data_IF_411185086284
#
_entry.id   IF_411185086284
#
_cell.length_a   1.000
_cell.length_b   1.000
_cell.length_c   1.000
_cell.angle_alpha   90.00
_cell.angle_beta   90.00
_cell.angle_gamma   90.00
#
_symmetry.space_group_name_H-M   'P 1'
#
loop_
_entity.id
_entity.type
_entity.pdbx_description
1 polymer ?
#
# COMPACT_ATOMS: atom_id res chain seq x y z
N UNK A 1 6.15 -26.88 -1.47
CA UNK A 1 5.85 -25.80 -1.20
C UNK A 1 6.40 -24.62 -2.54
N UNK A 2 5.77 -24.32 -2.99
CA UNK A 2 6.19 -22.84 -3.83
C UNK A 2 7.35 -21.94 -3.00
N UNK A 3 8.13 -22.52 -3.08
CA UNK A 3 9.27 -20.87 -2.69
C UNK A 3 9.92 -19.74 -3.75
N UNK A 4 9.09 -18.70 -3.59
CA UNK A 4 9.76 -17.44 -4.46
C UNK A 4 10.34 -16.65 -3.90
N UNK A 5 11.87 -16.81 -4.82
CA UNK A 5 13.16 -15.73 -4.08
C UNK A 5 12.71 -14.98 -4.61
N UNK A 6 13.13 -13.62 -4.01
CA UNK A 6 13.67 -12.11 -4.83
C UNK A 6 14.75 -12.48 -5.21
N UNK A 7 15.55 -11.96 -5.75
CA UNK A 7 17.29 -11.64 -6.18
C UNK A 7 17.42 -10.00 -5.71
N UNK A 8 18.46 -10.29 -4.96
CA UNK A 8 19.18 -8.76 -4.61
C UNK A 8 19.28 -8.05 -5.97
N UNK A 9 19.61 -6.31 -5.81
CA UNK A 9 20.31 -5.59 -6.59
C UNK A 9 21.26 -6.38 -6.78
N UNK A 10 21.54 -6.46 -8.41
CA UNK A 10 22.41 -6.41 -9.44
C UNK A 10 22.46 -4.84 -10.36
N UNK A 11 23.54 -4.19 -10.40
CA UNK A 11 23.58 -3.29 -11.44
C UNK A 11 24.23 -3.85 -12.49
N UNK A 12 24.72 -4.65 -12.85
CA UNK A 12 24.76 -5.36 -14.26
C UNK A 12 23.70 -5.86 -15.48
N UNK A 13 22.46 -6.05 -14.42
CA UNK A 13 21.45 -6.62 -15.14
C UNK A 13 20.61 -5.20 -14.86
N UNK A 14 20.60 -4.37 -14.46
CA UNK A 14 19.82 -3.61 -13.40
C UNK A 14 18.82 -4.01 -12.80
N UNK A 15 19.11 -4.92 -12.01
CA UNK A 15 18.10 -5.39 -11.14
C UNK A 15 17.58 -4.78 -10.02
N UNK A 16 17.02 -4.27 -9.38
CA UNK A 16 16.09 -3.72 -8.13
C UNK A 16 16.04 -4.90 -7.00
N UNK A 17 15.83 -4.22 -6.12
CA UNK A 17 15.04 -4.75 -4.77
C UNK A 17 13.53 -5.05 -4.68
N UNK A 18 12.91 -5.53 -4.07
CA UNK A 18 11.53 -5.49 -3.97
C UNK A 18 11.24 -3.84 -3.28
N UNK A 19 12.24 -3.91 -1.96
CA UNK A 19 11.81 -2.67 -1.80
C UNK A 19 11.95 -1.30 -2.17
N UNK A 20 12.95 -1.26 -3.29
CA UNK A 20 13.47 -0.21 -4.30
C UNK A 20 12.41 -0.23 -5.24
N UNK A 21 11.57 -1.36 -5.55
CA UNK A 21 10.62 -1.21 -6.83
C UNK A 21 9.30 -0.89 -6.19
N UNK A 22 8.73 -1.21 -4.84
CA UNK A 22 7.43 -0.65 -4.08
C UNK A 22 7.58 1.29 -4.01
N UNK A 23 8.86 1.57 -3.56
CA UNK A 23 9.31 2.61 -3.50
C UNK A 23 8.97 3.57 -4.51
N UNK A 24 9.71 2.93 -5.63
CA UNK A 24 9.40 3.63 -6.78
C UNK A 24 7.60 3.85 -7.36
N UNK A 25 6.86 2.80 -7.48
CA UNK A 25 5.89 2.71 -7.54
C UNK A 25 4.77 3.47 -6.73
N UNK A 26 4.87 3.45 -5.42
CA UNK A 26 4.31 4.71 -4.26
C UNK A 26 4.93 5.88 -4.73
N UNK A 27 5.95 5.90 -5.13
CA UNK A 27 6.23 7.58 -5.59
C UNK A 27 5.33 7.65 -6.97
N UNK A 28 5.30 6.98 -7.63
CA UNK A 28 4.52 7.05 -8.98
C UNK A 28 2.72 7.44 -8.36
N UNK A 29 2.19 6.89 -7.54
CA UNK A 29 0.80 7.01 -7.23
C UNK A 29 0.69 8.31 -6.29
N UNK A 30 2.02 8.89 -5.60
CA UNK A 30 2.00 10.04 -4.90
C UNK A 30 2.01 11.09 -6.24
N UNK A 31 3.16 11.10 -6.88
CA UNK A 31 3.45 12.05 -8.33
C UNK A 31 1.75 12.00 -9.09
N UNK A 32 0.91 10.98 -9.38
CA UNK A 32 -0.47 11.07 -9.67
C UNK A 32 -1.43 11.66 -9.13
N UNK A 33 -1.72 11.61 -7.92
CA UNK A 33 -2.56 12.26 -7.36
C UNK A 33 -1.73 13.96 -6.73
N UNK A 34 -0.81 14.69 -6.66
CA UNK A 34 -0.32 15.34 -6.52
C UNK A 34 -0.87 16.15 -7.98
N UNK A 35 -0.39 15.70 -8.77
CA UNK A 35 -0.07 16.28 -10.40
C UNK A 35 -2.19 16.50 -10.20
N UNK A 36 -2.89 15.47 -10.17
CA UNK A 36 -4.70 15.69 -10.27
C UNK A 36 -4.94 17.02 -8.92
N UNK A 37 -4.09 17.35 -7.99
CA UNK A 37 -4.59 18.52 -7.39
C UNK A 37 -4.18 19.71 -7.93
N UNK A 38 -2.73 19.96 -8.52
CA UNK A 38 -2.28 20.83 -9.24
C UNK A 38 -2.81 21.59 -10.47
N UNK A 39 -2.77 20.67 -11.27
CA UNK A 39 -3.87 20.59 -12.64
C UNK A 39 -5.48 21.39 -12.43
N UNK A 40 -5.89 20.71 -11.17
CA UNK A 40 -7.43 21.31 -10.95
C UNK A 40 -7.13 22.72 -10.07
N UNK A 41 -6.03 23.36 -9.61
CA UNK A 41 -6.12 24.54 -8.89
C UNK A 41 -6.76 24.38 -7.74
N UNK A 42 -6.67 23.09 -7.05
CA UNK A 42 -7.54 22.80 -5.20
C UNK A 42 -6.65 23.41 -4.38
N UNK A 43 -7.13 24.07 -3.59
CA UNK A 43 -6.57 24.47 -2.39
C UNK A 43 -6.14 23.44 -1.68
N UNK A 44 -7.69 22.35 -1.00
CA UNK A 44 -7.03 21.39 -0.52
C UNK A 44 -7.88 19.64 -0.95
N UNK A 45 -6.44 18.86 -0.46
CA UNK A 45 -6.54 17.49 -1.25
C UNK A 45 -6.83 16.95 0.21
N UNK A 46 -8.29 16.05 -0.14
CA UNK A 46 -8.72 14.75 1.13
C UNK A 46 -8.40 13.65 0.05
N UNK A 47 -7.61 12.49 0.99
CA UNK A 47 -7.89 11.29 0.22
C UNK A 47 -8.15 10.14 0.94
N UNK A 48 -9.14 9.34 0.16
CA UNK A 48 -10.04 8.44 1.05
C UNK A 48 -9.75 6.74 0.64
N UNK A 49 -9.42 5.36 1.31
CA UNK A 49 -9.42 4.50 1.27
C UNK A 49 -7.81 4.55 1.16
N UNK A 50 -7.45 3.39 0.51
CA UNK A 50 -5.70 3.07 0.58
C UNK A 50 -5.42 2.00 -0.60
N UNK A 51 -4.25 2.22 -1.21
CA UNK A 51 -3.87 1.05 -2.27
C UNK A 51 -3.90 -0.59 -1.76
N UNK A 52 -3.55 -1.67 -2.15
CA UNK A 52 -4.43 -2.82 -1.29
C UNK A 52 -2.45 -3.33 -0.69
N UNK A 53 -2.56 -3.71 0.29
CA UNK A 53 -0.97 -4.56 1.23
C UNK A 53 0.01 -4.89 -0.51
N UNK A 54 1.33 -4.48 -0.25
CA UNK A 54 2.48 -4.47 -0.70
C UNK A 54 2.50 -6.61 -0.98
N UNK A 55 1.86 -6.98 0.53
CA UNK A 55 2.41 -8.36 0.21
C UNK A 55 1.00 -9.23 -0.56
N UNK A 56 -0.29 -8.97 -1.19
CA UNK A 56 -0.97 -9.29 -1.86
C UNK A 56 -0.54 -8.83 -3.41
N UNK A 57 -0.15 -7.44 -3.53
CA UNK A 57 0.48 -6.97 -4.67
C UNK A 57 1.62 -8.15 -5.40
N UNK A 58 2.29 -8.47 -4.44
CA UNK A 58 3.54 -9.24 -4.47
C UNK A 58 3.07 -10.86 -4.67
N UNK A 59 1.93 -11.15 -3.98
CA UNK A 59 1.20 -12.38 -4.25
C UNK A 59 0.83 -12.67 -5.66
N UNK A 60 0.35 -11.57 -6.33
CA UNK A 60 -0.21 -11.71 -7.35
C UNK A 60 0.61 -11.65 -8.22
N UNK A 61 0.99 -10.70 -8.17
CA UNK A 61 2.57 -10.42 -9.37
C UNK A 61 2.73 -11.96 -9.53
N UNK A 62 3.50 -12.60 -8.49
CA UNK A 62 4.22 -14.26 -8.51
C UNK A 62 3.26 -14.91 -9.19
N UNK A 63 1.98 -15.28 -8.63
CA UNK A 63 1.16 -15.98 -9.13
C UNK A 63 0.92 -16.22 -10.45
N UNK A 64 0.90 -14.56 -11.38
CA UNK A 64 0.66 -14.44 -12.41
C UNK A 64 1.91 -14.63 -13.34
N UNK A 65 3.18 -14.32 -13.04
CA UNK A 65 4.23 -14.68 -13.66
C UNK A 65 5.18 -15.90 -13.38
N UNK A 66 5.18 -16.62 -12.40
CA UNK A 66 4.91 -18.03 -12.03
C UNK A 66 4.06 -18.53 -13.53
N UNK A 67 4.45 -18.95 -14.19
CA UNK A 67 4.79 -20.20 -15.32
C UNK A 67 4.45 -21.59 -14.63
N UNK A 68 3.42 -22.69 -14.91
CA UNK A 68 3.48 -24.05 -13.86
C UNK A 68 4.85 -24.48 -13.85
N UNK A 69 5.64 -24.44 -13.57
CA UNK A 69 7.11 -25.12 -13.54
C UNK A 69 7.59 -25.19 -11.45
N UNK A 70 7.40 -26.70 -11.10
CA UNK A 70 8.36 -27.19 -10.81
C UNK A 70 9.17 -26.99 -9.13
N UNK A 71 8.08 -25.86 -9.01
CA UNK A 71 8.20 -25.55 -7.07
C UNK A 71 8.98 -24.55 -6.73
N UNK A 72 9.87 -23.70 -7.16
CA UNK A 72 10.84 -22.86 -6.89
C UNK A 72 10.93 -21.70 -8.01
N UNK A 73 11.33 -20.25 -8.00
CA UNK A 73 10.35 -19.77 -8.89
C UNK A 73 11.82 -18.39 -8.36
N UNK A 74 12.78 -18.23 -8.82
CA UNK A 74 13.78 -17.11 -8.64
C UNK A 74 13.25 -15.85 -9.40
N UNK A 75 12.41 -15.05 -8.51
CA UNK A 75 12.11 -13.53 -9.73
C UNK A 75 13.09 -12.54 -9.54
N UNK A 76 13.63 -11.98 -10.83
CA UNK A 76 14.49 -11.11 -10.55
C UNK A 76 13.53 -10.04 -11.10
N UNK A 77 14.05 -8.19 -10.46
CA UNK A 77 13.28 -7.08 -10.72
C UNK A 77 13.95 -6.59 -11.76
N UNK A 78 14.11 -6.99 -12.80
CA UNK A 78 15.03 -6.08 -13.68
C UNK A 78 13.52 -5.24 -14.12
N UNK A 79 13.93 -4.55 -15.03
CA UNK A 79 13.30 -3.19 -15.74
C UNK A 79 11.79 -4.06 -16.38
N UNK A 80 11.84 -5.30 -16.69
CA UNK A 80 10.30 -5.79 -17.69
C UNK A 80 9.27 -6.14 -16.38
N UNK A 81 10.21 -7.15 -15.34
CA UNK A 81 9.03 -7.42 -14.28
C UNK A 81 9.06 -6.12 -13.35
N UNK A 82 9.89 -5.46 -12.98
CA UNK A 82 9.00 -4.06 -12.26
C UNK A 82 8.11 -3.22 -12.76
N UNK A 83 7.99 -3.16 -14.08
CA UNK A 83 6.92 -2.79 -15.42
C UNK A 83 5.65 -4.00 -14.67
N UNK A 84 6.07 -5.17 -15.02
CA UNK A 84 5.11 -6.37 -14.56
C UNK A 84 4.05 -5.92 -13.45
N UNK A 85 5.27 -5.87 -12.53
CA UNK A 85 4.69 -5.39 -10.91
C UNK A 85 3.84 -4.10 -10.74
N UNK A 86 4.00 -2.90 -11.87
CA UNK A 86 3.79 -1.88 -11.73
C UNK A 86 2.47 -2.02 -12.30
N UNK A 87 2.20 -3.00 -13.20
CA UNK A 87 1.14 -3.34 -13.74
C UNK A 87 -0.15 -3.98 -13.10
N UNK A 88 0.47 -5.04 -12.28
CA UNK A 88 -0.32 -5.86 -11.34
C UNK A 88 -0.88 -4.55 -10.02
N UNK A 89 0.09 -3.75 -10.03
CA UNK A 89 -0.32 -2.63 -8.59
C UNK A 89 -1.78 -1.71 -8.97
N UNK A 90 -1.06 -1.16 -10.48
CA UNK A 90 -2.33 -0.31 -11.16
C UNK A 90 -3.56 -1.32 -11.12
N UNK A 91 -3.46 -2.37 -11.26
CA UNK A 91 -4.72 -3.31 -12.00
C UNK A 91 -5.48 -3.53 -10.32
N UNK A 92 -5.06 -3.10 -9.40
CA UNK A 92 -5.59 -3.73 -8.25
C UNK A 92 -5.82 -2.42 -7.44
N UNK A 93 -4.73 -1.15 -7.83
CA UNK A 93 -5.56 -0.06 -7.87
C UNK A 93 -6.43 0.96 -8.39
N UNK A 94 -7.10 1.51 -7.90
CA UNK A 94 -8.52 2.17 -8.50
C UNK A 94 -8.33 3.34 -7.91
N UNK A 95 -8.42 4.73 -8.72
CA UNK A 95 -8.56 5.92 -8.66
C UNK A 95 -10.13 6.51 -8.74
N UNK A 96 -10.08 7.15 -7.90
CA UNK A 96 -11.64 8.07 -8.71
C UNK A 96 -11.56 9.30 -8.03
N UNK A 97 -11.67 10.63 -8.55
CA UNK A 97 -11.73 11.68 -7.92
C UNK A 97 -13.18 12.86 -8.23
N UNK A 98 -13.55 13.59 -7.08
CA UNK A 98 -14.70 14.36 -6.65
C UNK A 98 -14.18 15.66 -5.95
N UNK A 99 -14.56 17.00 -6.54
CA UNK A 99 -14.80 18.48 -6.33
C UNK A 99 -15.34 18.88 -5.37
N UNK A 100 -15.16 19.71 -4.88
CA UNK A 100 -16.39 20.16 -3.89
C UNK A 100 -15.72 21.62 -3.44
N UNK A 101 -16.48 23.16 -3.59
CA UNK A 101 -16.13 24.30 -3.06
C UNK A 101 -16.85 24.39 -1.79
N UNK A 102 -16.27 25.06 -0.62
CA UNK A 102 -16.65 25.07 0.73
C UNK A 102 -16.39 26.89 0.68
N UNK A 103 -17.02 27.42 1.36
CA UNK A 103 -17.76 29.29 1.46
C UNK A 103 -17.29 29.47 2.28
N UNK A 104 -16.30 30.11 2.76
CA UNK A 104 -15.93 30.68 4.26
C UNK A 104 -16.15 32.26 4.08
N UNK A 105 -17.12 32.12 5.13
CA UNK A 105 -17.77 34.12 5.30
C UNK A 105 -16.20 34.81 5.68
N UNK A 106 -16.49 36.17 5.40
CA UNK A 106 -15.67 37.07 5.87
C UNK A 106 -15.77 37.42 7.44
N UNK A 107 -14.38 37.13 8.34
CA UNK A 107 -13.96 37.14 9.29
C UNK A 107 -13.04 37.99 9.99
N UNK A 108 -12.84 39.40 10.92
CA UNK A 108 -12.38 40.11 10.88
C UNK A 108 -11.48 41.00 9.73
N UNK A 109 -10.14 41.02 9.74
CA UNK A 109 -9.84 41.38 8.40
C UNK A 109 -9.16 40.37 7.71
N UNK A 110 -10.15 38.94 7.38
CA UNK A 110 -9.82 38.16 6.32
C UNK A 110 -11.33 38.06 5.76
N UNK A 111 -11.19 38.40 4.12
CA UNK A 111 -12.17 38.43 3.25
C UNK A 111 -12.87 37.53 3.31
N UNK A 112 -14.12 37.04 2.66
CA UNK A 112 -14.61 35.94 2.64
C UNK A 112 -13.76 35.44 1.21
N UNK A 113 -13.71 33.99 1.17
CA UNK A 113 -13.35 33.36 -0.10
C UNK A 113 -14.03 32.11 0.23
N UNK A 114 -13.78 31.34 -1.16
CA UNK A 114 -13.75 29.82 -1.93
C UNK A 114 -13.25 29.07 -1.76
N UNK A 115 -13.25 27.91 -0.54
CA UNK A 115 -11.61 26.70 -0.97
C UNK A 115 -12.92 25.78 -1.87
N UNK A 116 -11.47 24.95 -2.81
CA UNK A 116 -11.85 24.19 -4.05
C UNK A 116 -11.06 23.18 -3.11
N UNK A 117 -11.27 22.03 -2.83
CA UNK A 117 -11.76 20.38 -2.36
C UNK A 117 -11.47 19.84 -3.23
N UNK A 118 -10.45 18.95 -3.52
CA UNK A 118 -10.49 17.60 -4.31
C UNK A 118 -10.51 16.10 -3.39
N UNK A 119 -11.32 15.53 -3.68
CA UNK A 119 -11.18 14.19 -2.78
C UNK A 119 -10.92 13.27 -3.64
N UNK A 120 -9.93 12.50 -3.50
CA UNK A 120 -9.19 11.30 -3.95
C UNK A 120 -9.85 9.88 -3.57
N UNK A 121 -10.22 8.91 -4.08
CA UNK A 121 -10.79 7.27 -3.65
C UNK A 121 -9.86 7.18 -4.39
N UNK A 122 -8.81 6.39 -3.17
CA UNK A 122 -8.42 4.89 -3.81
C UNK A 122 -9.25 3.65 -3.01
N UNK A 123 -9.64 2.51 -4.39
CA UNK A 123 -10.33 1.62 -3.90
C UNK A 123 -9.12 0.51 -4.36
N UNK A 124 -8.75 -0.58 -3.33
CA UNK A 124 -8.25 -1.69 -3.56
C UNK A 124 -8.90 -2.80 -4.19
N UNK A 125 -8.52 -3.85 -5.12
CA UNK A 125 -8.94 -5.03 -5.46
C UNK A 125 -8.92 -5.85 -4.65
N UNK A 126 -8.90 -6.95 -4.11
CA UNK A 126 -8.72 -8.04 -3.67
C UNK A 126 -7.79 -8.88 -4.62
N UNK A 127 -7.24 -10.12 -3.85
CA UNK A 127 -6.49 -11.41 -4.62
C UNK A 127 -7.41 -11.90 -5.35
N UNK A 128 -9.03 -12.33 -4.58
CA UNK A 128 -9.78 -12.77 -5.23
C UNK A 128 -10.11 -12.28 -6.24
N UNK A 129 -10.42 -11.05 -6.46
CA UNK A 129 -11.26 -10.22 -7.65
C UNK A 129 -10.44 -10.10 -8.93
N UNK A 130 -8.87 -10.75 -8.67
CA UNK A 130 -7.62 -10.44 -9.34
C UNK A 130 -7.53 -12.12 -9.92
N UNK A 131 -8.10 -12.98 -9.38
CA UNK A 131 -8.44 -14.46 -9.66
C UNK A 131 -9.28 -14.02 -10.84
N UNK A 132 -10.26 -13.60 -11.26
CA UNK A 132 -11.23 -13.27 -12.24
C UNK A 132 -10.92 -12.70 -12.84
N UNK A 133 -10.08 -11.52 -12.55
CA UNK A 133 -9.45 -10.62 -13.74
C UNK A 133 -8.39 -10.64 -14.78
N UNK A 134 -7.19 -11.34 -13.97
CA UNK A 134 -6.80 -12.38 -15.05
C UNK A 134 -6.88 -13.65 -15.27
N UNK A 135 -8.36 -14.21 -15.43
CA UNK A 135 -8.31 -15.87 -15.09
C UNK A 135 -7.59 -16.65 -15.12
N UNK A 136 -6.75 -16.68 -13.94
CA UNK A 136 -5.90 -17.42 -13.20
C UNK A 136 -6.35 -19.33 -13.29
N UNK A 137 -5.35 -19.78 -13.89
CA UNK A 137 -5.57 -21.47 -14.25
C UNK A 137 -5.41 -22.00 -12.81
N UNK A 138 -5.84 -23.08 -12.69
CA UNK A 138 -5.79 -23.78 -11.16
C UNK A 138 -4.91 -23.73 -10.97
N UNK A 139 -3.70 -23.97 -11.39
CA UNK A 139 -2.02 -23.72 -10.67
C UNK A 139 -2.15 -22.65 -10.50
N UNK A 140 -2.19 -21.54 -10.81
CA UNK A 140 -1.89 -20.10 -10.39
C UNK A 140 -2.91 -19.35 -8.79
N UNK A 141 -3.93 -20.33 -8.89
CA UNK A 141 -4.66 -19.90 -8.26
C UNK A 141 -4.28 -20.97 -6.88
N UNK A 142 -3.99 -21.68 -6.72
CA UNK A 142 -2.64 -22.75 -5.78
C UNK A 142 -1.91 -22.16 -5.47
N UNK A 143 -0.77 -21.61 -6.47
CA UNK A 143 0.29 -20.44 -6.20
C UNK A 143 -0.34 -19.43 -5.28
N UNK A 144 -0.95 -18.68 -5.76
CA UNK A 144 -1.90 -17.37 -5.26
C UNK A 144 -2.02 -17.87 -3.66
N UNK A 145 -2.88 -18.84 -3.24
CA UNK A 145 -3.16 -19.82 -2.06
C UNK A 145 -1.94 -19.65 -1.23
N UNK A 146 -1.10 -20.44 -1.70
CA UNK A 146 0.39 -20.72 -0.63
C UNK A 146 1.06 -19.94 -0.73
N UNK A 147 0.90 -18.41 -0.89
CA UNK A 147 1.37 -17.06 -1.32
C UNK A 147 0.95 -16.15 0.09
N UNK A 148 -0.42 -16.23 -0.35
CA UNK A 148 -0.90 -15.51 0.73
C UNK A 148 -1.39 -16.15 2.25
N UNK A 149 -0.81 -17.57 2.29
CA UNK A 149 -0.76 -18.19 3.51
C UNK A 149 0.59 -17.74 3.98
N UNK A 150 1.59 -17.15 3.23
CA UNK A 150 3.05 -17.04 4.10
C UNK A 150 2.97 -14.82 4.23
N UNK A 151 1.75 -14.21 3.39
CA UNK A 151 1.79 -13.32 4.03
C UNK A 151 2.87 -12.06 4.42
N UNK A 152 2.98 -12.67 5.37
CA UNK A 152 4.31 -11.96 6.53
C UNK A 152 5.74 -11.80 5.73
N UNK A 153 5.75 -13.00 5.01
CA UNK A 153 7.08 -13.28 4.74
C UNK A 153 6.96 -11.99 3.64
N UNK A 154 6.07 -12.10 2.55
CA UNK A 154 6.18 -10.95 1.36
C UNK A 154 6.02 -9.92 1.80
N UNK A 155 5.95 -9.10 3.32
CA UNK A 155 5.71 -7.85 3.64
C UNK A 155 6.81 -7.64 4.15
N UNK A 156 7.21 -8.62 4.46
CA UNK A 156 8.98 -8.42 5.47
C UNK A 156 10.19 -8.26 3.59
N UNK A 157 10.02 -8.57 2.54
CA UNK A 157 11.36 -8.06 1.43
C UNK A 157 10.40 -6.57 0.99
N UNK A 158 9.63 -6.40 1.13
CA UNK A 158 9.00 -4.61 0.83
C UNK A 158 9.54 -3.64 1.66
N UNK A 159 10.14 -4.55 3.00
CA UNK A 159 10.22 -3.47 4.02
C UNK A 159 9.30 -3.24 4.86
N UNK A 160 7.69 -3.37 4.44
CA UNK A 160 6.73 -3.29 4.96
C UNK A 160 6.60 -3.63 6.35
N UNK A 161 6.43 -3.09 7.57
CA UNK A 161 6.87 -3.27 8.67
C UNK A 161 4.93 -3.61 9.28
N UNK A 162 4.05 -3.82 8.45
CA UNK A 162 2.68 -3.73 8.88
C UNK A 162 2.63 -5.19 9.29
N UNK A 163 2.28 -5.11 10.22
CA UNK A 163 1.95 -6.27 11.66
C UNK A 163 0.75 -6.87 10.64
N UNK A 164 0.93 -8.00 10.55
CA UNK A 164 -0.61 -8.52 10.20
C UNK A 164 -1.51 -8.34 11.50
N UNK A 165 -3.09 -8.35 11.08
CA UNK A 165 -3.61 -8.50 12.67
C UNK A 165 -4.42 -9.66 13.54
N UNK A 166 -3.21 -10.80 12.74
CA UNK A 166 -2.92 -11.69 13.50
C UNK A 166 -2.37 -11.54 14.20
N UNK A 167 -1.17 -10.88 13.93
CA UNK A 167 -0.02 -10.78 14.56
C UNK A 167 -0.10 -9.51 15.38
N UNK A 168 -1.11 -8.62 15.29
CA UNK A 168 -1.21 -7.46 16.33
C UNK A 168 -2.14 -7.76 17.27
N UNK A 169 -3.58 -9.19 17.16
CA UNK A 169 -4.06 -9.77 17.86
C UNK A 169 -3.39 -10.13 19.09
N UNK A 170 -2.57 -11.31 18.28
CA UNK A 170 -1.52 -12.19 19.39
C UNK A 170 -0.58 -11.13 20.35
N UNK A 171 -0.12 -9.98 19.83
CA UNK A 171 0.75 -8.85 20.65
C UNK A 171 -0.15 -8.54 21.69
N UNK A 172 -1.65 -8.46 21.31
CA UNK A 172 -2.70 -7.54 22.66
C UNK A 172 -3.00 -8.93 23.32
N UNK A 173 -2.93 -10.27 22.75
CA UNK A 173 -3.06 -11.22 23.98
C UNK A 173 -2.27 -11.58 24.79
N UNK A 174 -0.74 -10.98 24.47
CA UNK A 174 0.51 -11.16 25.83
C UNK A 174 0.54 -10.09 26.46
N UNK A 175 -0.30 -9.11 26.52
CA UNK A 175 -0.32 -8.15 27.20
C UNK A 175 -0.70 -8.08 28.59
N UNK A 176 -0.42 -7.92 29.71
CA UNK A 176 -0.27 -8.03 30.98
C UNK A 176 -2.00 -7.95 31.57
N UNK A 177 -2.39 -8.59 32.10
CA UNK A 177 -4.21 -8.50 32.00
C UNK A 177 -3.99 -7.36 33.30
N UNK A 178 -3.33 -7.09 34.13
CA UNK A 178 -3.16 -6.07 34.62
C UNK A 178 -3.00 -4.64 34.82
N UNK A 179 -2.50 -4.67 33.19
CA UNK A 179 -2.28 -3.42 32.54
C UNK A 179 -3.45 -2.38 32.92
N UNK A 180 -2.77 -1.58 33.13
CA UNK A 180 -3.96 -0.32 32.90
C UNK A 180 -4.83 0.31 31.63
N UNK A 181 -5.93 0.03 31.78
CA UNK A 181 -6.97 0.50 30.41
C UNK A 181 -6.37 1.42 30.02
N UNK A 182 -6.08 2.75 30.47
CA UNK A 182 -5.43 3.83 29.26
C UNK A 182 -4.28 3.58 28.46
N UNK A 183 -3.21 3.04 28.96
CA UNK A 183 -2.06 2.63 28.52
C UNK A 183 -2.39 1.08 27.48
N UNK A 184 -3.53 0.55 27.96
CA UNK A 184 -3.73 -0.52 26.60
C UNK A 184 -4.39 -0.18 26.07
N UNK A 185 -5.05 1.17 25.93
CA UNK A 185 -5.53 1.54 24.83
C UNK A 185 -4.57 2.09 23.64
N UNK A 186 -3.65 2.80 24.51
CA UNK A 186 -2.26 3.06 23.47
C UNK A 186 -1.43 1.71 22.65
N UNK A 187 -1.13 1.06 23.38
CA UNK A 187 -1.03 0.12 22.55
C UNK A 187 -1.55 -0.70 21.62
N UNK A 188 -3.30 -0.87 21.83
CA UNK A 188 -3.98 -1.20 20.87
C UNK A 188 -4.05 -0.33 19.70
N UNK A 189 -3.97 0.80 20.17
CA UNK A 189 -3.95 2.07 19.05
C UNK A 189 -2.77 2.34 18.26
N UNK A 190 -1.38 2.11 19.00
CA UNK A 190 -0.05 1.51 18.44
C UNK A 190 0.04 0.58 17.82
N UNK A 191 -0.61 -0.54 17.54
CA UNK A 191 -0.76 -2.05 16.80
C UNK A 191 -1.46 -1.50 15.93
N UNK A 192 -2.84 -0.82 15.51
CA UNK A 192 -3.38 -0.22 14.26
C UNK A 192 -2.49 0.41 13.65
N UNK A 193 -2.14 1.66 14.01
CA UNK A 193 -0.91 2.47 13.33
C UNK A 193 0.24 1.35 12.93
N UNK A 194 0.95 0.83 13.25
CA UNK A 194 2.10 -0.11 12.82
C UNK A 194 1.97 -0.20 11.50
N UNK A 195 2.58 -0.03 10.13
CA UNK A 195 2.91 0.22 9.10
C UNK A 195 1.93 0.77 8.10
N UNK A 196 0.92 1.56 9.07
CA UNK A 196 0.01 2.60 8.26
C UNK A 196 0.31 4.22 8.34
N UNK A 197 1.51 4.42 9.68
CA UNK A 197 1.93 5.93 9.28
C UNK A 197 3.69 5.52 9.18
N UNK A 198 4.45 6.23 8.59
CA UNK A 198 5.65 6.43 8.39
C UNK A 198 6.03 7.95 9.29
N UNK A 199 7.27 7.56 10.12
CA UNK A 199 7.93 8.24 10.93
C UNK A 199 8.10 9.77 10.19
N UNK A 200 7.66 10.67 10.41
CA UNK A 200 8.09 12.03 10.13
C UNK A 200 8.46 13.27 10.75
N UNK A 201 9.66 13.64 10.54
CA UNK A 201 10.42 14.18 11.04
C UNK A 201 10.27 15.79 10.64
N UNK A 202 9.17 15.73 12.53
CA UNK A 202 8.76 17.49 12.76
C UNK A 202 7.05 17.79 11.71
N UNK A 203 6.37 16.60 11.46
CA UNK A 203 5.56 16.61 10.83
C UNK A 203 4.23 16.65 12.03
N UNK A 204 3.01 17.62 12.06
CA UNK A 204 1.98 16.97 12.58
C UNK A 204 0.91 17.75 11.89
N UNK A 205 0.14 15.65 11.95
CA UNK A 205 -0.69 15.62 11.00
C UNK A 205 -1.71 15.27 11.81
N UNK A 206 -3.20 15.70 11.77
CA UNK A 206 -4.12 15.46 12.81
C UNK A 206 -4.99 14.70 12.17
N UNK A 207 -4.55 14.05 10.44
CA UNK A 207 -5.33 12.76 9.94
C UNK A 207 -4.58 11.46 10.35
N UNK A 208 -5.05 10.59 10.66
CA UNK A 208 -4.47 9.01 10.34
C UNK A 208 -5.12 9.04 9.22
N UNK A 209 -3.94 8.70 8.62
CA UNK A 209 -4.65 7.94 6.72
C UNK A 209 -3.22 7.63 5.92
N UNK A 210 -3.35 7.44 5.07
CA UNK A 210 -1.67 7.22 4.37
C UNK A 210 -1.71 8.81 3.80
N UNK A 211 -0.23 9.72 3.73
CA UNK A 211 0.24 10.26 3.16
C UNK A 211 0.83 10.54 2.20
N UNK A 212 0.56 10.34 1.07
CA UNK A 212 1.83 10.42 -0.18
C UNK A 212 3.24 11.21 -0.34
N UNK A 213 2.54 12.30 0.05
CA UNK A 213 3.70 13.30 0.23
C UNK A 213 5.34 13.04 1.28
N UNK A 214 4.73 12.06 1.75
CA UNK A 214 5.71 11.49 2.53
C UNK A 214 6.33 10.33 2.75
N UNK A 215 5.90 9.31 1.65
CA UNK A 215 6.13 8.02 1.55
C UNK A 215 5.54 7.13 2.27
#
# INVERSE_FOLDING_TARGET
PLGIFFAGPDETTGAVSPAQAVAQINGELGEKISSMQAEGGYDTLEIQGQPPPWSDILAVFAAKTAGAADGTTVAILDAANVEALRTVFWDMTKLASSSRAVEHPASGDTPAWTEQILTVTITARTPDDMRVFYSFTEEQNKALDELLANSDMLAALTGDLTISDATAKKLLADLPADLDPERRAVVETACRLVGKVNYFWGGKSLVIGWDFRWG
#
